data_IF_359810854985
#
_entry.id   IF_359810854985
#
_cell.length_a   1.000
_cell.length_b   1.000
_cell.length_c   1.000
_cell.angle_alpha   90.00
_cell.angle_beta   90.00
_cell.angle_gamma   90.00
#
_symmetry.space_group_name_H-M   'P 1'
#
loop_
_entity.id
_entity.type
_entity.pdbx_description
1 polymer ?
#
# COMPACT_ATOMS: atom_id res chain seq x y z
N UNK A 1 -14.59 18.33 -1.84
CA UNK A 1 -14.46 18.04 -3.13
C UNK A 1 -13.27 17.49 -3.67
N UNK A 2 -12.25 17.89 -3.48
CA UNK A 2 -10.62 17.78 -3.94
C UNK A 2 -10.13 16.50 -3.16
N UNK A 3 -10.67 15.60 -2.73
CA UNK A 3 -10.19 14.30 -1.76
C UNK A 3 -10.25 12.93 -2.37
N UNK A 4 -10.70 13.26 -3.40
CA UNK A 4 -10.88 11.80 -4.48
C UNK A 4 -10.15 12.14 -5.65
N UNK A 5 -9.92 11.05 -6.49
CA UNK A 5 -8.66 11.10 -7.85
C UNK A 5 -9.81 9.72 -8.45
N UNK A 6 -10.45 10.00 -9.55
CA UNK A 6 -11.41 8.77 -10.47
C UNK A 6 -10.61 7.96 -10.58
N UNK A 7 -9.71 7.62 -11.17
CA UNK A 7 -8.05 7.49 -11.46
C UNK A 7 -7.26 8.03 -11.06
N UNK A 8 -5.75 7.35 -10.83
CA UNK A 8 -4.42 7.72 -10.70
C UNK A 8 -3.41 6.72 -11.76
N UNK A 9 -2.48 7.43 -12.31
CA UNK A 9 -1.36 7.02 -12.67
C UNK A 9 0.12 7.17 -11.94
N UNK A 10 0.44 6.16 -11.34
CA UNK A 10 1.97 6.55 -11.16
C UNK A 10 3.29 5.94 -11.15
N UNK A 11 4.04 6.64 -11.16
CA UNK A 11 5.58 5.61 -11.04
C UNK A 11 6.40 5.89 -9.61
N UNK A 12 6.47 4.73 -8.92
CA UNK A 12 7.08 4.43 -7.51
C UNK A 12 8.83 3.32 -7.57
N UNK A 13 9.07 4.17 -6.63
CA UNK A 13 10.54 3.56 -6.44
C UNK A 13 10.11 3.15 -4.56
N UNK A 14 10.36 2.00 -4.40
CA UNK A 14 10.48 1.34 -2.79
C UNK A 14 11.60 1.00 -2.55
N UNK A 15 12.23 1.65 -1.45
CA UNK A 15 13.77 1.65 -1.12
C UNK A 15 13.44 0.71 -0.10
N UNK A 16 13.93 -0.83 0.09
CA UNK A 16 14.17 -1.50 1.44
C UNK A 16 15.21 -1.48 1.74
N UNK A 17 15.41 -1.41 3.33
CA UNK A 17 16.87 -1.80 4.13
C UNK A 17 16.51 -2.49 5.13
N UNK A 18 17.25 -3.98 4.62
CA UNK A 18 17.22 -4.75 5.88
C UNK A 18 18.55 -5.27 6.00
N UNK A 19 18.81 -5.46 7.16
CA UNK A 19 20.30 -6.44 7.94
C UNK A 19 21.37 -5.55 7.02
N UNK A 20 21.11 -4.70 6.90
CA UNK A 20 22.13 -3.63 6.29
C UNK A 20 22.29 -3.70 4.95
N UNK A 21 21.14 -3.94 4.12
CA UNK A 21 21.10 -4.41 2.56
C UNK A 21 20.18 -2.93 2.01
N UNK A 22 20.23 -2.70 0.87
CA UNK A 22 19.44 -1.59 0.14
C UNK A 22 19.50 -2.53 -0.72
N UNK A 23 17.65 -2.75 -1.00
CA UNK A 23 17.02 -3.16 -2.16
C UNK A 23 16.03 -2.31 -2.89
N UNK A 24 16.21 -2.00 -3.86
CA UNK A 24 15.15 -1.07 -4.57
C UNK A 24 14.45 -1.83 -5.68
N UNK A 25 13.30 -1.33 -5.62
CA UNK A 25 12.01 -1.58 -6.37
C UNK A 25 11.52 -0.96 -7.44
N UNK A 26 10.97 -0.95 -8.44
CA UNK A 26 10.68 0.59 -9.46
C UNK A 26 8.86 -0.37 -9.66
N UNK A 27 8.52 0.40 -9.88
CA UNK A 27 7.11 0.05 -10.40
C UNK A 27 6.10 0.86 -10.84
N UNK A 28 5.06 0.58 -11.63
CA UNK A 28 4.12 1.41 -12.02
C UNK A 28 2.95 0.82 -11.59
N UNK A 29 1.76 1.93 -11.17
CA UNK A 29 0.57 1.65 -10.57
C UNK A 29 -0.30 2.49 -11.32
N UNK A 30 -1.44 1.78 -11.90
CA UNK A 30 -3.14 2.28 -12.22
C UNK A 30 -3.68 1.83 -11.07
N UNK A 31 -4.56 3.12 -10.57
CA UNK A 31 -5.62 2.96 -9.77
C UNK A 31 -7.10 3.54 -9.86
N UNK A 32 -8.08 3.13 -9.41
CA UNK A 32 -9.52 3.55 -9.68
C UNK A 32 -9.97 3.31 -8.35
N UNK A 33 -11.02 4.01 -8.22
CA UNK A 33 -11.80 4.16 -6.51
C UNK A 33 -11.45 2.98 -5.48
N UNK A 34 -11.43 1.66 -6.61
CA UNK A 34 -11.39 0.13 -5.63
C UNK A 34 -10.57 -0.59 -5.99
N UNK A 35 -9.87 -0.27 -7.28
CA UNK A 35 -8.95 -1.47 -7.84
C UNK A 35 -7.85 -0.85 -7.97
N UNK A 36 -6.59 -1.40 -8.09
CA UNK A 36 -5.64 -1.32 -8.62
C UNK A 36 -4.59 -2.15 -9.17
N UNK A 37 -3.66 -1.92 -10.18
CA UNK A 37 -2.64 -2.55 -10.91
C UNK A 37 -1.31 -2.17 -10.77
N UNK A 38 -0.91 -3.33 -10.08
CA UNK A 38 0.96 -2.84 -10.01
C UNK A 38 2.31 -3.72 -11.00
N UNK A 39 2.31 -2.73 -11.76
CA UNK A 39 3.77 -3.79 -12.13
C UNK A 39 4.97 -3.17 -12.19
N UNK A 40 5.66 -4.79 -11.41
CA UNK A 40 7.32 -3.90 -11.17
C UNK A 40 8.35 -4.00 -12.67
N UNK A 41 8.97 -2.98 -13.18
CA UNK A 41 9.83 -2.59 -13.34
C UNK A 41 11.07 -2.84 -13.76
N UNK A 42 11.61 -3.09 -11.79
CA UNK A 42 13.13 -3.21 -11.77
C UNK A 42 13.23 -4.35 -12.13
N UNK A 43 15.31 -4.94 -13.03
CA UNK A 43 15.28 -5.91 -13.44
C UNK A 43 14.75 -7.36 -12.85
N UNK A 44 14.97 -7.60 -11.90
CA UNK A 44 14.54 -8.94 -11.06
C UNK A 44 13.40 -9.17 -11.05
N UNK A 45 12.29 -8.17 -10.68
CA UNK A 45 10.78 -8.29 -10.37
C UNK A 45 10.24 -8.08 -11.64
N UNK A 46 10.80 -7.98 -13.06
CA UNK A 46 10.29 -7.42 -14.29
C UNK A 46 9.17 -7.96 -14.59
N UNK A 47 7.84 -7.26 -14.94
CA UNK A 47 6.70 -8.01 -14.81
C UNK A 47 5.51 -8.92 -14.43
N UNK A 48 6.12 -8.77 -13.03
CA UNK A 48 5.55 -9.69 -11.34
C UNK A 48 4.40 -8.47 -11.51
N UNK A 49 3.25 -8.74 -11.59
CA UNK A 49 2.31 -7.91 -11.18
C UNK A 49 1.03 -8.44 -10.03
N UNK A 50 0.97 -6.98 -9.47
CA UNK A 50 -0.23 -7.03 -8.23
C UNK A 50 -1.64 -6.44 -8.95
N UNK A 51 -2.74 -7.33 -9.34
CA UNK A 51 -4.14 -7.09 -9.45
C UNK A 51 -4.73 -6.40 -7.76
N UNK A 52 -5.59 -5.55 -7.54
CA UNK A 52 -6.25 -5.68 -6.48
C UNK A 52 -7.60 -5.21 -6.86
N UNK A 53 -8.59 -6.18 -7.06
CA UNK A 53 -9.96 -5.69 -7.10
C UNK A 53 -11.25 -6.08 -6.29
N UNK A 54 -11.65 -4.95 -5.53
CA UNK A 54 -12.29 -4.45 -4.59
C UNK A 54 -11.12 -4.86 -3.29
N UNK A 55 -11.59 -6.14 -2.68
CA UNK A 55 -11.53 -6.76 -1.45
C UNK A 55 -10.28 -7.97 -1.72
N UNK A 56 -10.26 -8.02 -2.90
CA UNK A 56 -9.18 -9.51 -3.37
C UNK A 56 -7.88 -9.02 -3.61
N UNK A 57 -6.51 -9.42 -3.40
CA UNK A 57 -5.46 -9.25 -3.85
C UNK A 57 -4.88 -10.57 -5.17
N UNK A 58 -4.68 -10.46 -5.83
CA UNK A 58 -3.65 -11.15 -6.59
C UNK A 58 -2.27 -11.30 -7.13
N UNK A 59 -1.83 -12.26 -7.02
CA UNK A 59 -0.41 -11.37 -7.50
C UNK A 59 0.50 -12.90 -8.83
N UNK A 60 1.13 -12.09 -9.96
CA UNK A 60 1.37 -13.08 -11.33
C UNK A 60 2.60 -12.56 -11.15
N UNK A 61 3.29 -14.14 -11.14
CA UNK A 61 4.65 -14.28 -11.63
C UNK A 61 4.56 -14.69 -13.19
N UNK A 62 5.38 -13.74 -13.92
CA UNK A 62 5.66 -13.75 -14.79
C UNK A 62 6.41 -15.07 -15.63
N UNK A 63 7.65 -15.41 -14.78
CA UNK A 63 8.55 -16.90 -15.01
C UNK A 63 8.06 -17.77 -14.87
N UNK A 64 7.11 -18.10 -13.87
CA UNK A 64 6.59 -19.40 -13.35
C UNK A 64 5.27 -19.44 -14.20
N UNK A 65 4.87 -18.23 -14.76
CA UNK A 65 2.95 -18.36 -15.34
C UNK A 65 1.91 -18.52 -14.07
N UNK A 66 2.48 -18.00 -12.98
CA UNK A 66 1.61 -18.81 -11.55
C UNK A 66 0.85 -17.00 -10.99
N UNK A 67 -0.26 -17.66 -10.96
CA UNK A 67 -1.07 -16.64 -10.20
C UNK A 67 -1.29 -17.36 -8.71
N UNK A 68 -1.12 -16.31 -7.55
CA UNK A 68 -1.20 -16.23 -6.37
C UNK A 68 -2.31 -15.92 -5.45
N UNK A 69 -3.63 -15.87 -5.12
CA UNK A 69 -4.40 -15.05 -4.11
C UNK A 69 -3.65 -14.97 -2.54
N UNK A 70 -3.69 -13.52 -3.08
CA UNK A 70 -2.93 -12.91 -1.28
C UNK A 70 -4.36 -13.30 -0.26
N UNK A 71 -4.48 -13.66 0.46
CA UNK A 71 -5.33 -13.99 1.77
C UNK A 71 -5.04 -14.32 3.03
N UNK A 72 -6.11 -14.39 4.00
CA UNK A 72 -5.85 -14.77 5.35
C UNK A 72 -4.82 -13.92 6.10
N UNK A 73 -3.58 -14.97 6.12
CA UNK A 73 -2.59 -14.65 7.34
C UNK A 73 -1.22 -13.92 6.36
N UNK A 74 -1.47 -14.05 5.18
CA UNK A 74 -0.26 -13.64 4.05
C UNK A 74 -0.67 -12.07 4.19
N UNK A 75 -2.19 -11.60 4.48
CA UNK A 75 -2.11 -9.84 4.38
C UNK A 75 -1.61 -9.44 5.27
N UNK A 76 -0.76 -10.01 6.83
CA UNK A 76 0.09 -9.61 7.61
C UNK A 76 1.56 -9.08 6.67
N UNK A 77 1.51 -10.04 5.96
CA UNK A 77 3.23 -10.17 5.34
C UNK A 77 3.48 -8.63 4.71
N UNK A 78 4.81 -8.56 4.73
CA UNK A 78 5.60 -7.38 3.87
C UNK A 78 5.21 -7.87 2.53
N UNK A 79 4.91 -6.78 1.58
CA UNK A 79 4.68 -7.01 0.28
C UNK A 79 6.30 -7.45 -0.08
N UNK A 80 6.75 -8.25 -1.00
CA UNK A 80 8.03 -8.28 -1.63
C UNK A 80 9.35 -8.39 -0.76
N UNK A 81 8.90 -8.66 0.96
CA UNK A 81 9.99 -8.03 1.58
C UNK A 81 10.18 -7.07 2.51
N UNK A 82 9.47 -6.33 2.16
CA UNK A 82 9.25 -4.99 2.62
C UNK A 82 8.66 -4.87 4.12
N UNK A 83 8.90 -4.15 4.96
CA UNK A 83 7.45 -3.73 6.09
C UNK A 83 6.46 -2.63 5.70
N UNK A 84 6.50 -2.44 4.49
CA UNK A 84 4.55 -2.59 4.13
C UNK A 84 3.58 -3.63 3.52
N UNK A 85 3.27 -4.04 4.61
CA UNK A 85 2.43 -5.11 4.18
C UNK A 85 1.13 -5.43 2.88
N UNK A 86 0.61 -6.49 2.47
CA UNK A 86 -0.55 -6.58 1.54
C UNK A 86 -1.69 -5.91 2.37
N UNK A 87 -1.74 -6.20 3.42
CA UNK A 87 -3.52 -4.91 4.09
C UNK A 87 -2.93 -3.82 3.50
N UNK A 88 -1.83 -2.57 4.08
CA UNK A 88 -1.60 -1.47 3.13
C UNK A 88 -1.92 -1.11 1.82
N UNK A 89 -1.47 -2.10 1.06
CA UNK A 89 -2.29 -1.78 0.02
C UNK A 89 -3.61 -2.20 -0.56
N UNK A 90 -4.08 -2.94 0.35
CA UNK A 90 -5.60 -3.41 -0.02
C UNK A 90 -6.28 -2.27 0.45
N UNK A 91 -5.66 -1.50 1.69
CA UNK A 91 -6.37 -0.32 2.44
C UNK A 91 -7.00 1.05 1.22
N UNK A 92 -8.27 1.14 0.76
CA UNK A 92 -8.84 2.34 0.28
C UNK A 92 -9.56 3.21 0.89
N UNK A 93 -10.02 2.32 1.88
CA UNK A 93 -11.36 2.78 2.80
C UNK A 93 -10.57 3.57 4.03
N UNK A 94 -11.48 5.00 3.95
CA UNK A 94 -11.23 6.20 4.72
C UNK A 94 -10.90 5.30 6.22
N UNK A 95 -9.90 6.19 6.49
CA UNK A 95 -9.39 6.20 7.96
C UNK A 95 -10.87 6.23 8.80
N UNK A 96 -11.78 7.43 8.31
CA UNK A 96 -12.41 8.11 9.01
C UNK A 96 -13.50 6.81 9.09
N UNK A 97 -13.91 5.68 8.60
CA UNK A 97 -14.78 4.69 8.03
C UNK A 97 -14.37 3.30 9.25
N UNK A 98 -12.90 3.59 9.30
CA UNK A 98 -12.19 2.80 10.07
C UNK A 98 -11.76 2.83 11.57
N UNK A 99 -11.95 4.34 11.68
CA UNK A 99 -11.32 4.79 13.51
C UNK A 99 -11.81 5.51 13.54
N UNK A 100 -12.22 5.59 14.82
CA UNK A 100 -12.58 7.09 15.99
C UNK A 100 -11.20 7.79 16.14
N UNK A 101 -11.49 9.33 15.61
CA UNK A 101 -10.29 10.23 15.94
C UNK A 101 -10.38 11.01 17.26
N UNK A 102 -9.16 11.36 17.58
CA UNK A 102 -9.52 12.72 18.60
C UNK A 102 -8.28 13.13 17.99
N UNK A 103 -8.42 14.53 18.68
CA UNK A 103 -7.49 15.21 18.70
C UNK A 103 -6.76 15.77 19.79
N UNK A 104 -5.29 15.19 20.13
CA UNK A 104 -4.81 14.94 21.53
C UNK A 104 -4.17 16.22 22.26
N UNK A 105 -3.61 16.79 20.83
CA UNK A 105 -2.76 18.09 21.23
C UNK A 105 -2.46 18.65 19.92
N UNK A 106 -1.63 19.55 20.00
CA UNK A 106 -1.15 20.81 18.41
C UNK A 106 -0.06 20.83 19.04
N UNK A 107 1.15 20.39 18.26
CA UNK A 107 2.18 20.22 18.39
C UNK A 107 3.15 21.14 16.99
N UNK A 108 4.43 21.65 17.07
CA UNK A 108 5.42 22.42 16.04
C UNK A 108 5.92 20.64 15.72
N UNK A 109 5.74 20.38 14.27
CA UNK A 109 5.80 19.67 13.65
C UNK A 109 6.98 20.31 12.54
N UNK A 110 8.38 20.28 12.27
CA UNK A 110 9.66 20.94 11.11
C UNK A 110 8.80 22.24 10.86
N UNK A 111 8.74 22.93 12.09
CA UNK A 111 8.64 24.52 11.83
C UNK A 111 7.42 24.76 11.41
N UNK A 112 5.95 23.48 11.60
CA UNK A 112 4.67 23.94 11.19
C UNK A 112 4.09 23.12 12.04
N UNK A 113 2.73 24.09 12.46
CA UNK A 113 1.66 24.09 13.54
C UNK A 113 1.15 22.72 12.72
N UNK A 114 0.98 21.54 13.70
CA UNK A 114 0.26 20.42 13.33
C UNK A 114 -0.49 19.80 14.63
N UNK A 115 -1.53 19.00 13.99
CA UNK A 115 -2.77 18.40 15.55
C UNK A 115 -1.88 17.08 15.31
N UNK A 116 -1.95 16.26 16.57
CA UNK A 116 -1.40 15.09 17.14
C UNK A 116 -3.35 14.65 17.24
N UNK A 117 -3.37 13.27 16.18
CA UNK A 117 -4.25 12.66 16.50
C UNK A 117 -4.24 10.73 16.99
N UNK A 118 -4.99 10.94 18.27
CA UNK A 118 -5.39 9.48 18.39
C UNK A 118 -6.11 8.40 17.83
N UNK A 119 -6.27 7.59 16.95
CA UNK A 119 -7.47 6.91 16.19
C UNK A 119 -7.37 5.82 16.95
N UNK A 120 -8.33 5.36 17.40
CA UNK A 120 -9.21 3.86 18.45
C UNK A 120 -9.61 3.41 16.96
N UNK A 121 -8.93 1.89 16.80
CA UNK A 121 -10.35 1.39 15.37
C UNK A 121 -11.37 0.58 15.87
N UNK A 122 -12.31 1.11 15.01
CA UNK A 122 -14.12 0.69 15.37
C UNK A 122 -14.02 -0.91 15.57
N UNK A 123 -14.62 -1.50 16.51
CA UNK A 123 -15.20 -2.79 16.50
C UNK A 123 -15.64 -3.49 15.03
N UNK A 124 -15.25 -4.08 14.11
CA UNK A 124 -15.68 -4.86 13.12
C UNK A 124 -16.46 -6.05 13.18
#
# INVERSE_FOLDING_TARGET
>A
DNEYFDTAQMEAEMIIVSGGRKITKTMFVLSDERNALIEFTNPVDRGTKFLKREDDLWMFFPDAEEIIKISGHMLNQGMMGSDFSYQDVMESDKLTDLYDFEIIKEEEFDGRPCYVLEGIAREG
#
